data_IF_642788050055
#
_entry.id   IF_642788050055
#
_cell.length_a   1.000
_cell.length_b   1.000
_cell.length_c   1.000
_cell.angle_alpha   90.00
_cell.angle_beta   90.00
_cell.angle_gamma   90.00
#
_symmetry.space_group_name_H-M   'P 1'
#
loop_
_entity.id
_entity.type
_entity.pdbx_description
1 polymer ?
#
# COMPACT_ATOMS: atom_id res chain seq x y z
N UNK A 1 -15.39 2.38 -4.45
CA UNK A 1 -16.02 2.75 -5.62
C UNK A 1 -17.52 3.42 -5.50
N UNK A 2 -18.20 4.00 -5.94
CA UNK A 2 -19.29 3.98 -6.04
C UNK A 2 -20.39 3.83 -7.50
N UNK A 3 -21.40 3.13 -6.77
CA UNK A 3 -22.18 2.09 -7.92
C UNK A 3 -23.30 2.47 -7.63
N UNK A 4 -24.22 2.48 -8.88
CA UNK A 4 -25.76 2.77 -9.11
C UNK A 4 -26.32 1.29 -9.19
N UNK A 5 -27.31 1.44 -9.13
CA UNK A 5 -28.52 0.28 -8.43
C UNK A 5 -28.58 -0.49 -9.91
N UNK A 6 -27.84 -0.71 -11.01
CA UNK A 6 -28.04 -0.75 -12.36
C UNK A 6 -26.01 -1.79 -12.44
N UNK A 7 -25.49 -1.82 -10.60
CA UNK A 7 -24.27 -1.71 -10.71
C UNK A 7 -22.81 -1.19 -11.61
N UNK A 8 -23.53 -0.07 -12.13
CA UNK A 8 -22.27 1.04 -13.19
C UNK A 8 -21.80 1.71 -12.23
N UNK A 9 -20.19 2.03 -12.20
CA UNK A 9 -19.37 2.59 -11.58
C UNK A 9 -19.70 4.29 -11.62
N UNK A 10 -20.41 4.60 -11.05
CA UNK A 10 -20.37 6.16 -10.76
C UNK A 10 -19.82 7.07 -10.17
N UNK A 11 -18.78 7.06 -9.26
CA UNK A 11 -17.87 7.18 -9.08
C UNK A 11 -16.64 6.21 -7.91
N UNK A 12 -15.45 7.21 -8.04
CA UNK A 12 -14.48 6.74 -7.26
C UNK A 12 -13.43 7.72 -6.43
N UNK A 13 -13.02 6.97 -5.79
CA UNK A 13 -12.18 8.31 -4.61
C UNK A 13 -11.07 7.78 -4.59
N UNK A 14 -9.58 8.29 -4.58
CA UNK A 14 -8.60 7.68 -3.71
C UNK A 14 -8.32 8.16 -2.38
N UNK A 15 -8.10 7.73 -1.53
CA UNK A 15 -7.18 8.21 -0.66
C UNK A 15 -5.73 7.99 -0.02
N UNK A 16 -5.16 8.72 0.65
CA UNK A 16 -3.91 8.60 1.43
C UNK A 16 -3.83 9.04 2.22
N UNK A 17 -3.42 8.31 3.44
CA UNK A 17 -3.16 8.76 5.12
C UNK A 17 -1.55 8.11 5.35
N UNK A 18 -0.79 8.80 6.60
CA UNK A 18 0.47 8.13 6.77
C UNK A 18 0.36 6.93 7.55
N UNK A 19 -0.51 6.90 8.21
CA UNK A 19 -0.93 5.28 9.03
C UNK A 19 -1.76 4.33 8.56
N UNK A 20 -2.04 3.15 8.86
CA UNK A 20 -2.63 2.58 8.70
C UNK A 20 -3.90 2.24 8.80
N UNK A 21 -4.04 2.65 10.38
CA UNK A 21 -5.12 3.36 11.01
C UNK A 21 -5.94 4.71 10.56
N UNK A 22 -4.98 5.58 9.89
CA UNK A 22 -5.19 6.85 9.55
C UNK A 22 -6.28 6.29 7.95
N UNK A 23 -5.63 5.63 7.51
CA UNK A 23 -6.29 5.34 5.96
C UNK A 23 -7.47 4.21 6.30
N UNK A 24 -7.51 3.57 7.02
CA UNK A 24 -9.01 2.79 7.41
C UNK A 24 -10.17 3.76 8.41
N UNK A 25 -9.81 4.88 8.98
CA UNK A 25 -10.65 5.53 9.57
C UNK A 25 -11.29 6.46 8.74
N UNK A 26 -10.69 7.09 7.22
CA UNK A 26 -10.34 7.60 6.11
C UNK A 26 -11.69 6.96 5.76
N UNK A 27 -11.51 5.62 5.38
CA UNK A 27 -11.98 4.45 4.24
C UNK A 27 -13.88 4.37 5.46
N UNK A 28 -13.70 4.08 6.26
CA UNK A 28 -14.58 4.58 7.18
C UNK A 28 -15.62 5.62 7.30
N UNK A 29 -14.78 6.65 7.83
CA UNK A 29 -15.23 8.18 7.75
C UNK A 29 -16.21 8.27 6.08
N UNK A 30 -15.65 8.06 4.41
CA UNK A 30 -16.12 8.32 3.60
C UNK A 30 -17.43 7.71 3.63
N UNK A 31 -17.06 5.97 3.78
CA UNK A 31 -18.51 5.15 3.09
C UNK A 31 -19.42 5.50 3.87
N UNK A 32 -19.23 6.06 5.17
CA UNK A 32 -20.50 6.67 6.30
C UNK A 32 -20.94 7.94 6.14
N UNK A 33 -20.50 8.54 4.80
CA UNK A 33 -20.86 10.18 4.86
C UNK A 33 -21.92 10.26 3.36
N UNK A 34 -23.25 10.74 4.14
CA UNK A 34 -24.27 10.23 2.94
C UNK A 34 -24.45 11.62 1.94
N UNK A 35 -23.76 12.79 2.12
CA UNK A 35 -23.70 13.49 1.13
C UNK A 35 -22.91 13.21 0.38
N UNK A 36 -21.96 12.49 0.14
CA UNK A 36 -21.25 12.39 -0.97
C UNK A 36 -21.83 10.75 -1.32
N UNK A 37 -22.62 10.08 -0.81
CA UNK A 37 -23.15 8.89 -1.91
C UNK A 37 -24.14 9.52 -2.55
N UNK A 38 -24.91 10.43 -2.20
CA UNK A 38 -26.44 11.67 -2.96
C UNK A 38 -25.19 12.35 -3.99
N UNK A 39 -24.21 12.82 -3.91
CA UNK A 39 -23.32 13.47 -4.81
C UNK A 39 -22.78 12.94 -5.93
N UNK A 40 -22.46 12.04 -5.58
CA UNK A 40 -21.83 10.44 -6.40
C UNK A 40 -22.85 9.80 -7.30
N UNK A 41 -24.09 9.81 -6.88
CA UNK A 41 -25.45 9.12 -7.71
C UNK A 41 -25.85 7.61 -7.10
N UNK A 42 -24.83 6.82 -6.56
CA UNK A 42 -24.67 5.98 -6.15
C UNK A 42 -24.36 5.43 -4.44
N UNK A 43 -24.12 4.10 -4.46
CA UNK A 43 -23.79 3.16 -2.78
C UNK A 43 -22.10 3.25 -2.64
N UNK A 44 -21.63 3.69 -2.12
CA UNK A 44 -20.11 3.31 -1.87
C UNK A 44 -19.47 2.15 -1.16
N UNK A 45 -18.52 1.54 -2.01
CA UNK A 45 -17.81 0.24 -1.52
C UNK A 45 -16.20 0.74 -1.36
N UNK A 46 -15.72 -0.39 -0.34
CA UNK A 46 -14.55 -0.41 -0.44
C UNK A 46 -13.74 -1.78 -0.61
N UNK A 47 -13.02 -1.80 -1.93
CA UNK A 47 -12.35 -3.21 -2.20
C UNK A 47 -11.13 -3.01 -1.24
N UNK A 48 -10.98 -3.57 -0.49
CA UNK A 48 -9.54 -3.80 0.07
C UNK A 48 -7.98 -4.81 -0.50
N UNK A 49 -8.68 -5.66 -0.99
CA UNK A 49 -7.89 -5.67 -2.52
C UNK A 49 -7.10 -5.45 -3.16
N UNK A 50 -7.61 -4.05 -3.05
CA UNK A 50 -6.56 -3.04 -4.51
C UNK A 50 -6.08 -1.86 -3.31
N UNK A 51 -6.14 -2.28 -1.99
CA UNK A 51 -5.14 -1.19 -0.98
C UNK A 51 -4.01 -1.75 -1.17
N UNK A 52 -2.75 -0.73 -1.03
CA UNK A 52 -1.52 -0.66 -1.02
C UNK A 52 -1.30 0.37 0.39
N UNK A 53 0.36 -0.33 0.27
CA UNK A 53 1.17 0.18 1.27
C UNK A 53 2.55 0.94 0.50
N UNK A 54 3.43 1.56 1.02
CA UNK A 54 4.61 1.58 1.12
C UNK A 54 5.51 1.94 2.00
N UNK A 55 6.72 1.66 2.69
CA UNK A 55 7.45 1.60 3.35
C UNK A 55 8.65 1.32 2.98
N UNK A 56 9.51 2.69 2.59
CA UNK A 56 11.15 2.39 2.58
C UNK A 56 11.59 2.87 3.55
N UNK A 57 13.03 1.92 3.92
CA UNK A 57 14.29 1.84 5.10
C UNK A 57 14.95 2.06 4.31
N UNK A 58 15.94 3.27 5.36
CA UNK A 58 16.97 3.61 4.73
C UNK A 58 17.79 2.47 5.76
N UNK A 59 18.73 1.77 5.35
CA UNK A 59 19.66 0.48 5.49
C UNK A 59 20.98 0.59 5.76
N UNK A 60 21.99 0.12 6.62
CA UNK A 60 23.50 0.23 6.11
C UNK A 60 23.90 -1.25 6.11
N UNK A 61 24.98 -1.27 5.24
CA UNK A 61 25.57 -2.68 5.12
C UNK A 61 26.91 -3.07 5.74
N UNK A 62 27.53 -4.07 6.38
CA UNK A 62 28.92 -3.83 7.34
C UNK A 62 30.18 -3.11 6.32
N UNK A 63 29.57 -3.03 5.17
CA UNK A 63 30.84 -2.31 4.50
C UNK A 63 30.73 -1.03 4.56
N UNK A 64 29.72 -0.34 5.16
CA UNK A 64 29.21 1.36 5.11
C UNK A 64 28.47 1.51 4.34
N UNK A 65 28.45 0.96 3.22
CA UNK A 65 27.66 1.21 2.07
C UNK A 65 25.85 1.57 2.47
N UNK A 66 25.24 2.44 2.12
CA UNK A 66 23.74 3.14 2.47
C UNK A 66 22.93 2.44 1.53
N UNK A 67 21.63 1.69 1.60
CA UNK A 67 20.75 1.07 0.45
C UNK A 67 19.68 1.27 1.27
N UNK A 68 18.40 1.23 0.15
CA UNK A 68 17.24 1.11 0.50
C UNK A 68 16.51 -0.10 0.23
N UNK A 69 15.84 -0.54 1.53
CA UNK A 69 14.76 -1.44 1.39
C UNK A 69 13.55 -1.06 1.15
N UNK A 70 12.40 -0.92 -0.19
CA UNK A 70 10.91 -0.34 0.05
C UNK A 70 10.12 -1.80 0.25
N UNK A 71 9.20 -1.73 0.74
CA UNK A 71 8.34 -2.88 0.99
C UNK A 71 6.86 -2.34 0.75
N UNK A 72 6.50 -2.86 -0.40
CA UNK A 72 5.25 -2.93 -0.94
C UNK A 72 4.23 -4.12 -0.78
N UNK A 73 2.71 -3.95 -0.84
CA UNK A 73 1.79 -4.81 -0.46
C UNK A 73 2.40 -6.53 -1.04
N UNK A 74 2.71 -6.56 -2.24
CA UNK A 74 3.23 -7.61 -3.29
C UNK A 74 4.46 -7.92 -3.68
N UNK A 75 5.41 -7.09 -3.41
CA UNK A 75 7.36 -7.15 -3.34
C UNK A 75 7.87 -6.50 -2.27
N UNK A 76 8.94 -6.89 -2.01
CA UNK A 76 10.03 -6.35 -2.05
C UNK A 76 11.19 -5.77 -2.83
N UNK A 77 11.49 -4.15 -2.47
CA UNK A 77 12.26 -3.77 -3.69
C UNK A 77 13.99 -3.18 -2.83
N UNK A 78 15.13 -3.72 -3.54
CA UNK A 78 16.22 -2.95 -3.15
C UNK A 78 16.45 -1.96 -4.08
N UNK A 79 16.92 -1.14 -3.73
CA UNK A 79 17.78 0.47 -4.50
C UNK A 79 18.58 0.88 -3.78
N UNK A 80 19.49 1.64 -4.34
CA UNK A 80 21.17 2.17 -3.86
C UNK A 80 22.20 1.70 -3.39
N UNK A 81 21.85 0.53 -3.71
CA UNK A 81 22.95 -0.79 -3.69
C UNK A 81 24.44 -0.64 -4.84
N UNK A 82 25.25 -0.85 -4.64
CA UNK A 82 26.61 -0.95 -5.16
C UNK A 82 27.06 -2.55 -5.40
N UNK A 83 27.06 -2.91 -3.87
CA UNK A 83 27.66 -4.52 -3.86
C UNK A 83 26.51 -5.54 -4.09
N UNK A 84 26.78 -6.37 -5.25
CA UNK A 84 26.16 -7.54 -5.40
C UNK A 84 25.68 -8.46 -4.30
N UNK A 85 26.34 -8.41 -3.18
CA UNK A 85 26.59 -9.06 -1.67
C UNK A 85 25.51 -8.64 -0.84
N UNK A 86 24.46 -7.57 -1.11
CA UNK A 86 23.74 -6.79 0.17
C UNK A 86 22.70 -7.55 -1.03
N UNK A 87 22.47 -7.72 -1.98
CA UNK A 87 21.26 -8.25 -2.90
C UNK A 87 21.14 -9.92 -2.56
N UNK A 88 22.12 -10.52 -2.72
CA UNK A 88 22.10 -12.14 -2.27
C UNK A 88 21.57 -11.95 -0.52
N UNK A 89 22.38 -11.40 0.52
CA UNK A 89 21.59 -11.07 1.79
C UNK A 89 20.32 -10.80 2.25
N UNK A 90 20.01 -9.88 1.56
CA UNK A 90 18.36 -9.79 1.24
C UNK A 90 17.36 -10.66 0.64
N UNK A 91 18.10 -11.38 -0.20
CA UNK A 91 17.20 -12.35 -1.20
C UNK A 91 17.19 -13.31 0.13
N UNK A 92 18.10 -13.75 0.44
CA UNK A 92 18.40 -14.83 1.33
C UNK A 92 17.43 -14.76 2.79
N UNK A 93 17.31 -13.60 3.35
CA UNK A 93 16.63 -13.44 4.21
C UNK A 93 14.88 -13.26 4.10
N UNK A 94 14.95 -12.37 2.93
CA UNK A 94 13.34 -12.17 2.62
C UNK A 94 12.96 -13.90 2.21
N UNK A 95 13.22 -14.42 1.85
CA UNK A 95 12.98 -15.94 1.21
C UNK A 95 12.90 -17.08 2.66
N UNK A 96 13.31 -15.94 4.11
CA UNK A 96 13.38 -16.75 5.74
C UNK A 96 12.36 -16.43 6.19
N UNK A 97 11.18 -15.73 5.52
CA UNK A 97 9.99 -14.80 5.84
C UNK A 97 8.84 -14.65 5.34
N UNK A 98 7.79 -15.45 5.94
CA UNK A 98 6.89 -16.51 4.89
C UNK A 98 5.66 -15.70 4.84
N UNK A 99 5.82 -14.28 5.89
CA UNK A 99 4.75 -13.08 5.13
C UNK A 99 5.04 -12.43 4.36
N UNK A 100 6.10 -12.47 3.68
CA UNK A 100 6.64 -11.74 2.38
C UNK A 100 6.75 -12.43 1.39
N UNK A 101 6.58 -13.55 1.41
CA UNK A 101 6.43 -14.52 0.13
C UNK A 101 4.95 -14.39 -0.52
#
# INVERSE_FOLDING_TARGET
>A
MYENNDGKQVGRITVKAQTAGGFDSAISGILGLEALKTAMGGVGSHDSSDDGFSITIKCHAANGEFYNVTFKRDKVTLSSYEDDAILDTIETWADSVPALA
#
